data_IF_515103572055
#
_entry.id   IF_515103572055
#
_cell.length_a   1.000
_cell.length_b   1.000
_cell.length_c   1.000
_cell.angle_alpha   90.00
_cell.angle_beta   90.00
_cell.angle_gamma   90.00
#
_symmetry.space_group_name_H-M   'P 1'
#
loop_
_entity.id
_entity.type
_entity.pdbx_description
1 polymer ?
#
# COMPACT_ATOMS: atom_id res chain seq x y z
N UNK A 1 -5.67 -12.92 4.50
CA UNK A 1 -6.22 -14.59 4.48
C UNK A 1 -6.12 -15.74 5.73
N UNK A 2 -4.85 -15.59 6.40
CA UNK A 2 -4.14 -16.53 7.49
C UNK A 2 -4.52 -15.41 8.94
N UNK A 3 -4.50 -14.36 8.89
CA UNK A 3 -4.94 -13.18 9.95
C UNK A 3 -5.94 -13.65 11.27
N UNK A 4 -7.39 -13.81 10.44
CA UNK A 4 -8.26 -13.86 11.47
C UNK A 4 -8.68 -15.44 11.53
N UNK A 5 -7.84 -16.24 11.78
CA UNK A 5 -7.53 -17.22 12.19
C UNK A 5 -6.36 -18.08 13.13
N UNK A 6 -5.43 -16.68 13.74
CA UNK A 6 -4.76 -16.43 14.51
C UNK A 6 -4.93 -16.97 15.64
N UNK A 7 -4.21 -17.88 16.77
CA UNK A 7 -4.89 -18.86 17.55
C UNK A 7 -4.39 -18.22 18.82
N UNK A 8 -3.42 -17.37 19.07
CA UNK A 8 -2.77 -15.98 19.75
C UNK A 8 -2.47 -15.30 19.49
N UNK A 9 -2.40 -13.63 20.35
CA UNK A 9 -2.69 -12.65 19.97
C UNK A 9 -1.35 -12.42 19.34
N UNK A 10 -0.27 -12.90 19.50
CA UNK A 10 1.49 -12.61 19.10
C UNK A 10 1.49 -13.13 18.05
N UNK A 11 1.03 -14.12 17.51
CA UNK A 11 0.73 -14.81 16.20
C UNK A 11 0.06 -13.75 15.22
N UNK A 12 -1.26 -12.82 15.75
CA UNK A 12 -1.95 -12.59 14.82
C UNK A 12 -0.93 -10.70 14.85
N UNK A 13 -0.42 -10.07 16.12
CA UNK A 13 0.52 -9.19 15.88
C UNK A 13 1.45 -9.38 14.57
N UNK A 14 2.45 -10.42 14.88
CA UNK A 14 3.27 -10.88 14.12
C UNK A 14 3.04 -10.37 12.72
N UNK A 15 1.86 -11.28 12.51
CA UNK A 15 1.01 -11.33 10.77
C UNK A 15 0.51 -10.02 10.52
N UNK A 16 0.09 -8.74 11.36
CA UNK A 16 -0.20 -7.75 10.91
C UNK A 16 1.08 -6.80 10.34
N UNK A 17 2.03 -6.95 10.95
CA UNK A 17 3.30 -6.60 10.86
C UNK A 17 3.90 -6.44 9.58
N UNK A 18 3.88 -8.29 8.95
CA UNK A 18 4.17 -8.88 7.91
C UNK A 18 3.04 -8.64 6.30
N UNK A 19 1.95 -8.51 6.98
CA UNK A 19 0.82 -7.93 6.46
C UNK A 19 0.93 -6.19 5.91
N UNK A 20 1.35 -5.44 7.34
CA UNK A 20 1.39 -3.72 6.74
C UNK A 20 2.99 -3.40 5.83
N UNK A 21 3.92 -4.25 6.29
CA UNK A 21 5.25 -4.69 5.18
C UNK A 21 4.96 -4.73 4.34
N UNK A 22 4.28 -5.60 3.95
CA UNK A 22 3.64 -6.15 2.09
C UNK A 22 3.30 -5.33 1.45
N UNK A 23 2.66 -4.25 1.89
CA UNK A 23 1.27 -3.79 1.53
C UNK A 23 2.35 -2.61 1.03
N UNK A 24 3.00 -1.69 1.91
CA UNK A 24 3.83 -1.13 2.22
C UNK A 24 5.13 -1.44 0.65
N UNK A 25 5.47 -2.41 0.69
CA UNK A 25 6.35 -2.83 -0.41
C UNK A 25 5.50 -2.91 -1.75
N UNK A 26 4.63 -3.59 -1.74
CA UNK A 26 3.59 -3.22 -3.24
C UNK A 26 3.35 -2.01 -3.67
N UNK A 27 2.77 -0.74 -2.65
CA UNK A 27 2.61 0.44 -2.99
C UNK A 27 3.63 1.07 -4.09
N UNK A 28 4.95 0.87 -3.74
CA UNK A 28 5.92 1.60 -4.26
C UNK A 28 6.13 1.64 -5.90
N UNK A 29 6.08 -0.18 -6.45
CA UNK A 29 5.59 -0.53 -7.87
C UNK A 29 4.98 0.42 -8.15
N UNK A 30 3.19 0.39 -7.43
CA UNK A 30 2.23 1.12 -8.13
C UNK A 30 2.75 2.49 -8.87
N UNK A 31 2.84 3.04 -8.10
CA UNK A 31 3.46 4.52 -7.57
C UNK A 31 4.01 4.70 -9.20
N UNK A 32 5.41 3.79 -9.07
CA UNK A 32 6.41 4.13 -10.01
C UNK A 32 5.55 3.72 -11.61
N UNK A 33 4.77 2.36 -11.65
CA UNK A 33 4.07 2.30 -12.82
C UNK A 33 3.11 3.74 -13.33
N UNK A 34 2.76 4.62 -12.29
CA UNK A 34 1.92 5.73 -12.53
C UNK A 34 3.28 6.76 -12.58
N UNK A 35 3.66 6.52 -12.49
CA UNK A 35 5.26 7.87 -13.06
C UNK A 35 5.23 7.69 -14.41
N UNK A 36 5.86 6.18 -15.04
CA UNK A 36 6.59 6.04 -15.95
C UNK A 36 5.71 5.77 -16.88
N UNK A 37 3.93 5.72 -17.16
CA UNK A 37 3.24 5.53 -18.11
C UNK A 37 2.58 6.56 -17.89
N UNK A 38 2.66 7.62 -17.73
CA UNK A 38 2.30 9.31 -17.63
C UNK A 38 3.42 10.18 -18.08
N UNK A 39 3.26 10.97 -19.00
CA UNK A 39 3.70 12.10 -19.35
C UNK A 39 3.95 13.06 -18.01
N UNK A 40 5.52 13.38 -18.34
CA UNK A 40 5.49 14.80 -16.72
C UNK A 40 4.32 15.52 -16.61
N UNK A 41 3.56 16.39 -17.63
CA UNK A 41 2.53 17.27 -17.86
C UNK A 41 1.31 16.75 -16.70
N UNK A 42 1.16 15.31 -17.09
CA UNK A 42 -0.13 14.47 -16.46
C UNK A 42 0.09 13.44 -15.62
N UNK A 43 1.54 13.78 -14.93
CA UNK A 43 1.82 12.77 -13.64
C UNK A 43 1.43 13.45 -12.37
N UNK A 44 0.78 14.87 -12.45
CA UNK A 44 -0.09 15.38 -11.08
C UNK A 44 -1.29 14.72 -10.79
N UNK A 45 -2.01 14.97 -12.06
CA UNK A 45 -3.30 14.36 -12.56
C UNK A 45 -3.39 13.00 -12.11
N UNK A 46 -2.37 11.80 -12.34
CA UNK A 46 -2.36 10.51 -12.25
C UNK A 46 -2.56 9.90 -11.26
N UNK A 47 -1.14 10.65 -9.97
CA UNK A 47 -1.42 11.07 -8.64
C UNK A 47 -2.73 11.34 -7.46
N UNK A 48 -3.53 12.49 -8.06
CA UNK A 48 -4.55 12.82 -7.78
C UNK A 48 -5.71 11.84 -8.11
N UNK A 49 -6.10 11.27 -9.09
CA UNK A 49 -6.64 10.36 -9.16
C UNK A 49 -6.67 9.20 -8.53
N UNK A 50 -5.67 8.08 -8.58
CA UNK A 50 -4.98 7.54 -7.57
C UNK A 50 -5.47 7.69 -5.94
N UNK A 51 -5.24 8.99 -5.39
CA UNK A 51 -5.47 9.29 -4.10
C UNK A 51 -7.33 9.40 -3.77
N UNK A 52 -7.26 9.88 -4.87
CA UNK A 52 -9.06 9.94 -4.71
C UNK A 52 -9.88 8.54 -4.25
N UNK A 53 -9.01 7.09 -6.07
CA UNK A 53 -9.83 6.05 -5.48
C UNK A 53 -9.15 5.34 -4.29
N UNK A 54 -7.70 5.55 -3.72
CA UNK A 54 -7.68 5.40 -1.97
C UNK A 54 -8.21 5.86 -1.28
N UNK A 55 -8.97 6.72 -1.46
CA UNK A 55 -9.84 7.81 -0.16
C UNK A 55 -11.47 6.50 -0.63
N UNK A 56 -12.14 6.60 -1.61
CA UNK A 56 -12.97 5.99 -2.29
C UNK A 56 -12.92 4.42 -1.46
N UNK A 57 -12.03 3.68 -1.70
CA UNK A 57 -11.50 2.29 -1.30
C UNK A 57 -11.35 2.17 -0.12
N UNK A 58 -11.21 3.27 0.98
CA UNK A 58 -10.76 3.66 2.58
C UNK A 58 -12.41 3.33 2.72
N UNK A 59 -13.03 4.39 2.05
CA UNK A 59 -14.69 4.20 2.95
C UNK A 59 -15.76 3.19 2.64
N UNK A 60 -15.53 2.04 1.61
CA UNK A 60 -16.15 0.96 1.19
C UNK A 60 -16.08 0.12 2.06
N UNK A 61 -14.30 -0.15 2.66
CA UNK A 61 -13.95 -0.86 3.22
C UNK A 61 -13.96 -0.85 4.79
N UNK A 62 -14.32 0.52 5.21
CA UNK A 62 -14.73 0.73 6.31
C UNK A 62 -16.66 0.79 6.46
N UNK A 63 -16.96 0.87 5.33
CA UNK A 63 -18.24 0.51 5.57
C UNK A 63 -18.78 -0.78 5.31
N UNK A 64 -17.56 -2.34 5.08
CA UNK A 64 -17.93 -3.31 4.77
C UNK A 64 -18.63 -4.42 6.10
N UNK A 65 -18.18 -3.96 7.33
CA UNK A 65 -19.09 -4.79 8.44
C UNK A 65 -19.73 -4.49 8.54
N UNK A 66 -20.76 -3.17 8.35
CA UNK A 66 -21.62 -2.57 8.47
C UNK A 66 -22.45 -3.19 7.38
N UNK A 67 -22.24 -3.11 6.48
CA UNK A 67 -22.80 -3.78 5.28
C UNK A 67 -23.34 -5.65 5.66
N UNK A 68 -22.37 -6.17 6.29
CA UNK A 68 -22.17 -7.86 6.58
C UNK A 68 -23.06 -7.89 7.43
N UNK A 69 -23.21 -7.01 8.69
CA UNK A 69 -23.92 -6.88 9.54
C UNK A 69 -25.41 -6.70 9.02
N UNK A 70 -25.30 -5.52 8.93
CA UNK A 70 -27.41 -5.13 8.69
C UNK A 70 -28.06 -5.46 7.36
N UNK A 71 -27.46 -5.92 5.77
CA UNK A 71 -28.14 -6.05 4.65
C UNK A 71 -27.58 -7.64 4.69
N UNK A 72 -27.10 -7.90 4.92
CA UNK A 72 -26.29 -10.17 5.00
C UNK A 72 -26.69 -10.72 6.23
N UNK A 73 -27.03 -9.58 6.97
CA UNK A 73 -27.35 -10.88 8.11
C UNK A 73 -26.58 -11.65 8.63
N UNK A 74 -24.98 -11.09 8.68
CA UNK A 74 -23.70 -11.74 9.00
C UNK A 74 -23.70 -11.39 10.72
N UNK A 75 -23.88 -12.58 11.32
CA UNK A 75 -23.07 -12.30 13.03
C UNK A 75 -22.04 -11.47 13.09
N UNK A 76 -22.04 -10.57 13.73
CA UNK A 76 -20.54 -9.32 14.59
C UNK A 76 -20.53 -10.01 16.22
N UNK A 77 -21.05 -11.50 16.19
CA UNK A 77 -20.59 -11.72 17.64
C UNK A 77 -19.64 -12.61 17.50
N UNK A 78 -18.88 -12.79 18.22
CA UNK A 78 -18.23 -14.14 18.40
C UNK A 78 -18.02 -14.87 20.34
N UNK A 79 -17.29 -15.65 19.96
CA UNK A 79 -17.24 -16.16 21.40
C UNK A 79 -16.28 -15.68 21.86
N UNK A 80 -15.87 -15.97 23.37
CA UNK A 80 -14.26 -15.04 23.76
C UNK A 80 -13.33 -15.49 23.37
N UNK A 81 -12.28 -14.72 22.79
CA UNK A 81 -11.33 -15.19 21.74
C UNK A 81 -11.06 -15.63 20.77
N UNK A 82 -12.56 -15.51 19.91
CA UNK A 82 -12.93 -15.92 18.71
C UNK A 82 -12.84 -14.46 18.05
N UNK A 83 -12.54 -14.75 16.70
CA UNK A 83 -12.80 -12.99 15.51
C UNK A 83 -14.43 -13.40 15.27
N UNK A 84 -14.84 -12.42 15.22
CA UNK A 84 -17.03 -12.18 14.13
C UNK A 84 -16.32 -13.00 13.19
N UNK A 85 -17.40 -13.76 12.48
CA UNK A 85 -17.76 -13.95 10.86
C UNK A 85 -17.94 -12.65 9.77
N UNK A 86 -18.51 -11.68 10.28
CA UNK A 86 -18.47 -10.37 9.78
C UNK A 86 -17.05 -9.97 9.11
N UNK A 87 -16.29 -10.04 10.58
CA UNK A 87 -14.62 -9.36 10.01
C UNK A 87 -13.91 -10.34 9.10
N UNK A 88 -14.40 -11.86 9.62
CA UNK A 88 -13.03 -12.96 8.65
C UNK A 88 -13.71 -12.70 7.29
N UNK A 89 -15.23 -12.77 7.18
CA UNK A 89 -15.48 -12.41 5.68
C UNK A 89 -14.56 -10.91 5.08
N UNK A 90 -14.87 -10.08 5.54
CA UNK A 90 -14.22 -8.67 5.16
C UNK A 90 -12.52 -9.11 4.89
N UNK A 91 -12.19 -9.79 5.72
CA UNK A 91 -10.47 -10.10 5.32
C UNK A 91 -10.62 -10.71 3.94
N UNK A 92 -11.48 -11.79 3.98
CA UNK A 92 -11.86 -12.81 3.24
C UNK A 92 -11.63 -11.58 1.55
N UNK A 93 -12.81 -10.75 1.88
CA UNK A 93 -13.47 -10.05 0.45
C UNK A 93 -12.39 -9.31 0.19
N UNK A 94 -11.68 -8.92 0.92
CA UNK A 94 -10.43 -7.38 0.94
C UNK A 94 -9.10 -8.14 0.03
N UNK A 95 -8.69 -9.36 0.65
CA UNK A 95 -7.90 -10.25 0.17
C UNK A 95 -8.18 -10.79 -1.56
N UNK A 96 -9.40 -11.49 -1.75
CA UNK A 96 -9.61 -11.88 -3.22
C UNK A 96 -9.55 -10.53 -4.04
N UNK A 97 -9.91 -9.09 -3.37
CA UNK A 97 -10.41 -7.87 -4.48
C UNK A 97 -8.84 -7.51 -5.00
N UNK A 98 -7.73 -7.67 -3.28
CA UNK A 98 -6.95 -7.07 -3.86
C UNK A 98 -5.85 -7.65 -4.81
N UNK A 99 -5.86 -9.12 -4.48
CA UNK A 99 -5.41 -10.34 -5.50
C UNK A 99 -5.80 -10.17 -6.98
N UNK A 100 -7.03 -10.15 -7.45
CA UNK A 100 -7.71 -9.89 -8.58
C UNK A 100 -7.22 -8.64 -9.04
N UNK A 101 -7.23 -7.63 -8.22
CA UNK A 101 -6.76 -6.36 -9.36
C UNK A 101 -5.08 -6.03 -9.21
N UNK A 102 -3.96 -6.67 -8.64
CA UNK A 102 -3.13 -7.23 -8.62
C UNK A 102 -2.37 -7.48 -10.22
N UNK A 103 -3.20 -9.12 -9.72
CA UNK A 103 -3.14 -10.20 -11.09
C UNK A 103 -3.50 -9.17 -12.40
N UNK A 104 -5.05 -8.55 -12.32
CA UNK A 104 -5.36 -7.96 -13.79
C UNK A 104 -4.62 -6.79 -13.90
N UNK A 105 -4.08 -5.93 -13.55
CA UNK A 105 -3.15 -5.27 -13.82
C UNK A 105 -2.09 -5.71 -14.04
N UNK A 106 -1.49 -6.89 -13.34
CA UNK A 106 -0.39 -7.57 -14.27
C UNK A 106 -0.13 -7.96 -15.59
N UNK A 107 -1.37 -8.81 -16.13
CA UNK A 107 -1.56 -9.24 -17.07
C UNK A 107 -2.01 -8.27 -17.88
N UNK A 108 -2.59 -7.19 -17.93
CA UNK A 108 -3.16 -5.64 -18.58
C UNK A 108 -2.28 -5.05 -18.66
N UNK A 109 -1.27 -4.54 -18.10
CA UNK A 109 -0.57 -3.52 -17.99
C UNK A 109 0.93 -3.69 -18.76
N UNK A 110 1.04 -3.30 -19.60
CA UNK A 110 2.57 -3.67 -20.49
C UNK A 110 3.46 -2.41 -19.70
N UNK A 111 4.18 -3.13 -19.51
CA UNK A 111 5.81 -2.53 -18.53
C UNK A 111 6.37 -2.54 -19.94
N UNK A 112 7.09 -1.03 -20.06
CA UNK A 112 7.87 -0.48 -20.52
C UNK A 112 9.37 -0.67 -20.72
N UNK A 113 9.94 -1.46 -20.92
CA UNK A 113 11.74 -1.46 -20.57
C UNK A 113 12.37 0.27 -20.50
N UNK A 114 13.34 0.33 -18.97
CA UNK A 114 14.26 1.30 -19.26
C UNK A 114 14.51 2.02 -20.62
N UNK A 115 15.33 1.29 -21.02
CA UNK A 115 15.39 1.88 -23.06
C UNK A 115 14.36 2.63 -23.86
N UNK A 116 13.10 2.00 -23.64
CA UNK A 116 11.89 2.31 -24.51
C UNK A 116 11.55 3.63 -23.48
N UNK A 117 11.18 3.86 -22.08
CA UNK A 117 11.17 4.88 -21.90
C UNK A 117 11.90 6.19 -21.39
N UNK A 118 13.07 5.79 -21.75
CA UNK A 118 14.30 7.04 -22.26
C UNK A 118 13.65 7.51 -23.63
N UNK A 119 13.72 6.64 -24.77
CA UNK A 119 13.35 7.12 -26.04
C UNK A 119 12.23 7.95 -26.51
N UNK A 120 11.07 7.84 -25.37
CA UNK A 120 9.80 8.32 -25.22
C UNK A 120 10.27 9.95 -24.26
N UNK A 121 10.97 10.08 -23.45
CA UNK A 121 11.09 11.23 -23.07
C UNK A 121 12.29 12.10 -23.38
N UNK A 122 13.21 11.59 -24.86
CA UNK A 122 14.14 12.12 -25.32
C UNK A 122 15.25 12.03 -24.21
N UNK A 123 15.55 11.01 -23.28
CA UNK A 123 16.46 11.27 -22.27
C UNK A 123 17.62 9.99 -22.82
N UNK A 124 18.90 10.46 -22.91
CA UNK A 124 19.87 9.16 -22.96
C UNK A 124 19.88 8.14 -21.68
N UNK A 125 19.40 7.08 -22.08
CA UNK A 125 19.73 5.82 -21.66
C UNK A 125 20.75 5.23 -21.12
N UNK A 126 21.02 5.89 -19.47
CA UNK A 126 21.90 5.31 -18.56
C UNK A 126 21.98 3.95 -18.20
N UNK A 127 22.58 3.21 -18.25
CA UNK A 127 22.70 1.81 -17.41
C UNK A 127 22.73 2.32 -15.98
N UNK A 128 21.27 2.05 -15.25
CA UNK A 128 21.25 1.74 -13.78
C UNK A 128 22.04 0.70 -13.07
N UNK A 129 23.05 0.81 -12.84
CA UNK A 129 24.06 0.24 -12.09
C UNK A 129 23.63 0.16 -10.58
N UNK A 130 23.39 -1.68 -10.77
CA UNK A 130 23.05 -2.38 -9.55
C UNK A 130 23.32 -1.64 -8.05
N UNK A 131 22.38 -0.58 -7.26
CA UNK A 131 22.71 -0.11 -6.77
C UNK A 131 22.90 -1.06 -5.24
N UNK A 132 24.24 -1.00 -4.57
CA UNK A 132 25.26 -1.93 -3.92
C UNK A 132 24.31 -1.49 -2.35
N UNK A 133 24.16 -2.05 -1.42
CA UNK A 133 24.12 -1.57 0.02
C UNK A 133 24.75 -0.88 0.41
N UNK A 134 26.22 -0.58 -0.09
CA UNK A 134 27.06 0.61 0.41
C UNK A 134 26.67 1.57 -0.33
N UNK A 135 26.85 2.03 -1.38
CA UNK A 135 25.89 2.86 -2.40
C UNK A 135 24.56 3.41 -1.34
N UNK A 136 23.45 2.63 -1.04
CA UNK A 136 22.68 3.12 -0.24
C UNK A 136 23.14 3.68 1.14
N UNK A 137 23.71 3.26 1.35
CA UNK A 137 24.14 4.19 2.74
C UNK A 137 25.17 5.21 2.67
N UNK A 138 25.58 4.98 1.33
CA UNK A 138 26.57 6.53 1.33
C UNK A 138 25.57 7.53 0.61
N UNK A 139 24.62 7.03 -0.29
CA UNK A 139 23.50 8.06 -0.55
C UNK A 139 22.60 8.54 0.68
N UNK A 140 22.29 7.94 1.27
CA UNK A 140 21.57 7.94 2.85
C UNK A 140 22.40 9.39 3.62
N UNK A 141 23.89 9.10 3.55
CA UNK A 141 24.28 9.78 4.49
C UNK A 141 25.15 11.13 3.70
N UNK A 142 24.81 10.85 2.02
CA UNK A 142 24.71 12.04 1.45
C UNK A 142 23.62 12.53 1.17
N UNK A 143 22.29 12.34 1.88
CA UNK A 143 21.09 12.96 1.83
C UNK A 143 21.34 14.68 1.98
N UNK A 144 20.40 15.60 1.01
CA UNK A 144 20.36 16.96 1.36
C UNK A 144 19.23 17.14 2.60
N UNK A 145 20.35 18.66 3.40
CA UNK A 145 19.59 19.08 4.42
C UNK A 145 18.08 18.65 4.78
N UNK A 146 17.40 19.18 3.55
CA UNK A 146 15.94 19.32 3.75
C UNK A 146 15.02 18.29 3.30
N UNK A 147 15.84 17.11 2.95
CA UNK A 147 15.44 15.61 2.46
C UNK A 147 15.18 15.33 4.13
N UNK A 148 16.72 15.43 4.89
CA UNK A 148 16.49 15.42 6.30
C UNK A 148 15.60 15.54 6.98
N UNK A 149 15.57 17.00 6.66
CA UNK A 149 14.39 17.88 7.93
C UNK A 149 12.91 17.29 7.37
N UNK A 150 12.69 17.19 6.04
CA UNK A 150 11.46 16.60 5.76
C UNK A 150 11.29 15.20 6.57
N UNK A 151 12.00 14.14 6.73
CA UNK A 151 11.87 12.95 6.96
C UNK A 151 12.02 12.88 8.44
N UNK A 152 12.34 14.05 9.50
CA UNK A 152 11.71 14.22 10.62
C UNK A 152 10.75 14.90 11.24
N UNK A 153 9.93 15.55 9.97
CA UNK A 153 8.40 15.91 10.23
C UNK A 153 7.78 14.84 9.58
N UNK A 154 7.85 14.22 8.80
CA UNK A 154 7.57 13.11 8.54
C UNK A 154 7.29 11.80 9.85
N UNK A 155 7.97 12.00 10.31
CA UNK A 155 8.11 10.87 11.32
C UNK A 155 7.15 10.85 12.77
N UNK A 156 7.00 12.23 12.57
CA UNK A 156 6.80 13.23 14.21
C UNK A 156 4.80 13.15 13.48
N UNK A 157 4.78 13.40 12.09
CA UNK A 157 3.36 13.57 11.54
C UNK A 157 2.67 11.95 11.83
N UNK A 158 3.60 10.50 11.01
CA UNK A 158 3.13 10.00 11.53
C UNK A 158 2.76 9.16 12.81
N UNK A 159 3.75 9.53 13.71
CA UNK A 159 3.28 9.29 15.17
C UNK A 159 2.47 9.87 15.85
N UNK A 160 1.81 11.12 15.61
CA UNK A 160 1.10 12.10 16.17
C UNK A 160 -0.51 11.36 15.34
N UNK A 161 -0.14 10.91 13.69
CA UNK A 161 -1.90 9.81 13.54
C UNK A 161 -1.71 8.88 14.08
N UNK A 162 -1.01 7.52 14.30
CA UNK A 162 -1.01 6.57 14.56
C UNK A 162 -2.03 6.80 16.16
N UNK A 163 -0.76 7.65 16.44
CA UNK A 163 -1.34 7.71 18.16
C UNK A 163 -3.14 8.72 18.10
N UNK A 164 -3.39 9.49 17.14
CA UNK A 164 -4.91 9.37 16.96
C UNK A 164 -5.99 8.18 16.82
N UNK A 165 -5.41 7.63 16.06
CA UNK A 165 -6.19 6.26 15.03
C UNK A 165 -6.13 5.32 16.79
N UNK A 166 -5.23 4.82 17.19
CA UNK A 166 -5.48 4.09 18.35
C UNK A 166 -6.12 4.84 19.11
N UNK A 167 -6.21 6.08 19.59
CA UNK A 167 -7.05 6.28 20.74
C UNK A 167 -8.58 7.05 20.48
N UNK A 168 -8.85 6.96 19.27
CA UNK A 168 -10.51 7.53 18.63
C UNK A 168 -11.07 6.55 18.07
#
# INVERSE_FOLDING_TARGET
IVMPYSPYLWVAAGMLWILDASINISMEPFRALVADNLPSEQRTQGFAVQTFFIGVGSVVASAMPYLLTNVFDVSNTAPAGEVPPSVKISFICGAVVFIGSILWTVIRTKEYSPQELAKFNNEQFEPEEKASLKEIITDIKAMPKTMVQLAVVQFFSWFALFAMWIYT
#
